data_IF_804152651779
#
_entry.id   IF_804152651779
#
_cell.length_a   1.000
_cell.length_b   1.000
_cell.length_c   1.000
_cell.angle_alpha   90.00
_cell.angle_beta   90.00
_cell.angle_gamma   90.00
#
_symmetry.space_group_name_H-M   'P 1'
#
loop_
_entity.id
_entity.type
_entity.pdbx_description
1 polymer ?
#
# COMPACT_ATOMS: atom_id res chain seq x y z
N UNK A 41 -16.70 -9.09 -3.07
CA UNK A 41 -17.90 -9.26 -2.25
C UNK A 41 -17.60 -9.97 -0.91
N UNK A 42 -17.95 -11.25 -0.78
CA UNK A 42 -17.54 -12.05 0.37
C UNK A 42 -16.76 -13.30 0.00
N UNK A 43 -16.80 -13.72 -1.26
CA UNK A 43 -15.93 -14.75 -1.81
C UNK A 43 -14.69 -14.15 -2.48
N UNK A 44 -14.45 -12.85 -2.26
CA UNK A 44 -13.52 -12.11 -3.10
C UNK A 44 -12.08 -12.48 -2.78
N UNK A 45 -11.23 -12.23 -3.77
CA UNK A 45 -9.81 -12.46 -3.64
C UNK A 45 -9.01 -11.19 -3.89
N UNK A 46 -9.66 -10.05 -4.01
CA UNK A 46 -8.86 -8.84 -4.14
C UNK A 46 -8.14 -8.51 -2.83
N UNK A 47 -8.60 -9.08 -1.72
CA UNK A 47 -7.92 -8.92 -0.44
C UNK A 47 -6.43 -9.24 -0.56
N UNK A 48 -6.09 -10.27 -1.34
CA UNK A 48 -4.69 -10.67 -1.47
C UNK A 48 -3.97 -9.92 -2.56
N UNK A 49 -4.71 -9.52 -3.59
CA UNK A 49 -4.16 -8.56 -4.53
C UNK A 49 -3.54 -7.40 -3.77
N UNK A 50 -4.22 -6.93 -2.73
CA UNK A 50 -3.60 -5.95 -1.86
C UNK A 50 -2.30 -6.48 -1.24
N UNK A 51 -2.35 -7.62 -0.55
CA UNK A 51 -1.21 -7.95 0.30
C UNK A 51 -0.01 -8.44 -0.50
N UNK A 52 -0.24 -8.90 -1.72
CA UNK A 52 0.84 -9.20 -2.64
C UNK A 52 1.39 -7.92 -3.24
N UNK A 53 0.51 -7.00 -3.67
CA UNK A 53 0.99 -5.70 -4.12
C UNK A 53 1.92 -5.09 -3.08
N UNK A 54 1.48 -5.08 -1.82
CA UNK A 54 2.26 -4.56 -0.71
C UNK A 54 3.50 -5.39 -0.46
N UNK A 55 3.61 -6.55 -1.09
CA UNK A 55 4.72 -7.43 -0.80
C UNK A 55 5.88 -7.26 -1.78
N UNK A 56 6.15 -6.03 -2.23
CA UNK A 56 7.45 -5.66 -2.80
C UNK A 56 7.94 -4.38 -2.12
N UNK A 57 9.23 -4.34 -1.73
CA UNK A 57 9.75 -3.22 -0.94
C UNK A 57 9.33 -1.87 -1.51
N UNK A 58 9.30 -1.79 -2.84
CA UNK A 58 9.16 -0.48 -3.42
C UNK A 58 7.72 -0.11 -3.75
N UNK A 59 6.86 -1.09 -4.06
CA UNK A 59 5.44 -0.77 -4.23
C UNK A 59 4.94 0.02 -3.03
N UNK A 60 5.34 -0.42 -1.85
CA UNK A 60 5.19 0.30 -0.60
C UNK A 60 5.67 1.74 -0.63
N UNK A 61 7.00 1.93 -0.62
CA UNK A 61 7.62 3.24 -0.74
C UNK A 61 6.78 4.12 -1.66
N UNK A 62 6.49 3.60 -2.86
CA UNK A 62 5.66 4.31 -3.82
C UNK A 62 4.36 4.75 -3.17
N UNK A 63 3.70 3.82 -2.48
CA UNK A 63 2.42 4.08 -1.83
C UNK A 63 2.57 5.10 -0.70
N UNK A 64 3.38 4.77 0.31
CA UNK A 64 3.68 5.65 1.44
C UNK A 64 3.93 7.08 0.97
N UNK A 65 4.57 7.26 -0.20
CA UNK A 65 4.87 8.59 -0.73
C UNK A 65 3.76 9.21 -1.58
N UNK A 66 2.93 8.41 -2.26
CA UNK A 66 1.78 9.01 -2.93
C UNK A 66 0.72 9.38 -1.89
N UNK A 67 0.50 8.49 -0.90
CA UNK A 67 -0.10 8.85 0.38
C UNK A 67 0.44 10.17 0.88
N UNK A 68 1.71 10.41 0.64
CA UNK A 68 2.34 11.56 1.26
C UNK A 68 2.62 12.71 0.27
N UNK A 69 1.84 12.84 -0.81
CA UNK A 69 1.92 14.04 -1.63
C UNK A 69 2.45 13.89 -3.04
N UNK A 70 3.45 13.04 -3.26
CA UNK A 70 3.95 12.92 -4.62
C UNK A 70 2.87 12.36 -5.53
N UNK A 71 2.78 12.93 -6.73
CA UNK A 71 1.99 12.39 -7.83
C UNK A 71 2.87 12.15 -9.03
N UNK A 72 4.12 12.59 -8.93
CA UNK A 72 5.09 12.40 -9.98
C UNK A 72 5.52 10.95 -10.05
N UNK A 73 5.63 10.46 -11.27
CA UNK A 73 6.33 9.21 -11.49
C UNK A 73 7.83 9.44 -11.52
N UNK A 74 8.25 10.57 -12.09
CA UNK A 74 9.67 10.87 -12.26
C UNK A 74 10.35 11.07 -10.91
N UNK A 75 9.71 11.82 -10.01
CA UNK A 75 10.29 12.02 -8.68
C UNK A 75 10.49 10.70 -7.96
N UNK A 76 9.50 9.80 -8.01
CA UNK A 76 9.64 8.55 -7.27
C UNK A 76 10.65 7.62 -7.94
N UNK A 77 10.72 7.64 -9.28
CA UNK A 77 11.77 6.89 -9.96
C UNK A 77 13.16 7.41 -9.58
N UNK A 78 13.31 8.74 -9.49
CA UNK A 78 14.59 9.37 -9.21
C UNK A 78 14.98 9.29 -7.73
N UNK A 79 14.02 9.05 -6.84
CA UNK A 79 14.30 8.79 -5.43
C UNK A 79 14.48 7.31 -5.14
N UNK A 80 14.41 6.44 -6.16
CA UNK A 80 14.82 5.04 -6.04
C UNK A 80 15.80 4.60 -7.14
N UNK A 81 16.20 5.49 -8.06
CA UNK A 81 17.18 5.19 -9.12
C UNK A 81 16.70 4.05 -10.01
N UNK A 82 15.44 4.13 -10.44
CA UNK A 82 14.91 3.14 -11.39
C UNK A 82 14.26 3.77 -12.65
N UNK A 83 14.10 2.95 -13.69
CA UNK A 83 13.48 3.45 -14.92
C UNK A 83 12.03 3.84 -14.67
N UNK A 84 11.65 5.04 -15.12
CA UNK A 84 10.27 5.23 -15.53
C UNK A 84 9.97 4.15 -16.55
N UNK A 85 8.82 3.48 -16.35
CA UNK A 85 8.35 2.23 -16.96
C UNK A 85 8.37 1.17 -15.86
N UNK A 86 9.52 1.01 -15.20
CA UNK A 86 9.59 0.12 -14.04
C UNK A 86 8.57 0.51 -12.98
N UNK A 87 8.62 1.76 -12.50
CA UNK A 87 7.67 2.14 -11.47
C UNK A 87 6.28 2.27 -12.07
N UNK A 88 6.18 2.59 -13.37
CA UNK A 88 4.85 2.54 -13.96
C UNK A 88 4.35 1.11 -14.13
N UNK A 89 5.15 0.10 -13.75
CA UNK A 89 4.57 -1.22 -13.50
C UNK A 89 4.16 -1.40 -12.05
N UNK A 90 5.00 -0.98 -11.12
CA UNK A 90 4.64 -1.17 -9.73
C UNK A 90 3.35 -0.44 -9.43
N UNK A 91 3.35 0.86 -9.73
CA UNK A 91 2.14 1.66 -9.77
C UNK A 91 1.02 0.90 -10.48
N UNK A 92 1.35 0.22 -11.57
CA UNK A 92 0.29 -0.42 -12.34
C UNK A 92 -0.40 -1.49 -11.51
N UNK A 93 0.40 -2.34 -10.85
CA UNK A 93 -0.20 -3.43 -10.10
C UNK A 93 -0.83 -2.90 -8.81
N UNK A 94 -0.31 -1.80 -8.28
CA UNK A 94 -0.97 -1.12 -7.17
C UNK A 94 -2.27 -0.45 -7.61
N UNK A 95 -2.43 -0.22 -8.90
CA UNK A 95 -3.69 0.30 -9.41
C UNK A 95 -4.70 -0.81 -9.52
N UNK A 96 -4.31 -1.90 -10.17
CA UNK A 96 -5.26 -2.96 -10.47
C UNK A 96 -5.60 -3.78 -9.24
N UNK A 97 -4.82 -3.66 -8.17
CA UNK A 97 -5.19 -4.18 -6.87
C UNK A 97 -6.12 -3.25 -6.10
N UNK A 98 -6.62 -2.18 -6.73
CA UNK A 98 -7.51 -1.24 -6.08
C UNK A 98 -6.92 -0.38 -4.98
N UNK A 99 -5.68 0.10 -5.16
CA UNK A 99 -5.02 0.92 -4.15
C UNK A 99 -4.77 2.35 -4.59
N UNK A 100 -5.26 2.74 -5.76
CA UNK A 100 -4.68 3.80 -6.58
C UNK A 100 -5.45 3.80 -7.89
N UNK A 101 -5.80 4.96 -8.47
CA UNK A 101 -6.46 4.96 -9.78
C UNK A 101 -6.54 6.38 -10.36
N UNK A 102 -6.21 6.51 -11.66
CA UNK A 102 -6.10 7.79 -12.38
C UNK A 102 -7.48 8.32 -12.81
N UNK A 103 -7.88 9.49 -12.29
CA UNK A 103 -9.26 9.97 -12.45
C UNK A 103 -9.39 10.97 -13.60
N UNK A 104 -8.76 12.14 -13.48
CA UNK A 104 -8.76 13.13 -14.55
C UNK A 104 -7.40 13.19 -15.25
N UNK A 105 -6.75 12.02 -15.36
CA UNK A 105 -5.68 11.77 -16.32
C UNK A 105 -4.32 12.33 -15.93
N UNK A 106 -3.37 11.45 -15.66
CA UNK A 106 -1.97 11.80 -15.80
C UNK A 106 -1.27 12.44 -14.63
N UNK A 107 -1.59 12.01 -13.40
CA UNK A 107 -0.68 12.24 -12.27
C UNK A 107 -1.07 11.45 -11.02
N UNK A 108 -2.38 11.23 -10.81
CA UNK A 108 -2.96 10.17 -9.96
C UNK A 108 -2.64 10.20 -8.45
N UNK A 109 -3.55 9.88 -7.48
CA UNK A 109 -5.02 9.51 -7.44
C UNK A 109 -5.22 8.12 -6.73
N UNK A 110 -6.39 7.84 -6.09
CA UNK A 110 -6.73 6.49 -5.61
C UNK A 110 -8.25 6.22 -5.69
N UNK A 111 -8.67 4.94 -5.51
CA UNK A 111 -9.79 4.25 -6.21
C UNK A 111 -11.28 4.36 -5.79
N UNK A 112 -12.00 3.21 -5.75
CA UNK A 112 -13.45 3.14 -5.48
C UNK A 112 -13.85 2.17 -4.34
N UNK A 113 -15.15 1.82 -4.25
CA UNK A 113 -15.79 1.23 -3.07
C UNK A 113 -16.29 -0.21 -3.05
N UNK A 114 -15.52 -1.08 -2.43
CA UNK A 114 -16.01 -2.40 -2.04
C UNK A 114 -15.20 -2.83 -0.83
N UNK A 115 -13.91 -3.08 -1.09
CA UNK A 115 -12.76 -3.02 -0.18
C UNK A 115 -13.09 -3.42 1.25
N UNK A 116 -12.27 -2.96 2.20
CA UNK A 116 -12.34 -3.41 3.59
C UNK A 116 -12.68 -4.89 3.68
N UNK A 117 -11.67 -5.77 3.77
CA UNK A 117 -10.27 -5.44 4.06
C UNK A 117 -9.64 -4.62 2.99
N UNK A 118 -9.13 -3.44 3.32
CA UNK A 118 -8.72 -2.89 4.64
C UNK A 118 -9.31 -3.30 6.01
N UNK A 119 -10.63 -3.19 6.19
CA UNK A 119 -11.44 -3.87 7.21
C UNK A 119 -10.76 -4.25 8.52
N UNK A 120 -11.18 -5.43 8.98
CA UNK A 120 -10.37 -6.43 9.65
C UNK A 120 -8.92 -6.00 9.67
N UNK A 121 -8.24 -6.11 8.53
CA UNK A 121 -6.79 -6.07 8.46
C UNK A 121 -6.22 -4.93 9.30
N UNK A 122 -6.86 -3.77 9.24
CA UNK A 122 -6.58 -2.76 10.23
C UNK A 122 -6.57 -3.34 11.63
N UNK A 123 -7.72 -3.85 12.10
CA UNK A 123 -7.79 -4.31 13.48
C UNK A 123 -6.92 -5.55 13.71
N UNK A 124 -6.75 -6.37 12.68
CA UNK A 124 -5.79 -7.49 12.62
C UNK A 124 -4.39 -7.04 13.10
N UNK A 125 -3.80 -6.14 12.32
CA UNK A 125 -2.50 -5.62 12.72
C UNK A 125 -2.57 -4.77 13.98
N UNK A 126 -3.73 -4.22 14.37
CA UNK A 126 -3.67 -3.53 15.65
C UNK A 126 -3.70 -4.51 16.82
N UNK A 127 -4.28 -5.70 16.63
CA UNK A 127 -4.13 -6.72 17.65
C UNK A 127 -2.68 -7.17 17.74
N UNK A 128 -2.10 -7.50 16.59
CA UNK A 128 -0.68 -7.84 16.53
C UNK A 128 0.15 -6.78 17.25
N UNK A 129 0.10 -5.56 16.73
CA UNK A 129 0.67 -4.37 17.33
C UNK A 129 0.50 -4.34 18.84
N UNK A 130 -0.74 -4.18 19.30
CA UNK A 130 -0.98 -3.90 20.70
C UNK A 130 -0.46 -5.02 21.59
N UNK A 131 -0.82 -6.27 21.29
CA UNK A 131 -0.38 -7.36 22.16
C UNK A 131 1.13 -7.51 22.11
N UNK A 132 1.65 -7.65 20.89
CA UNK A 132 3.07 -7.49 20.63
C UNK A 132 3.71 -6.50 21.57
N UNK A 133 3.18 -5.30 21.57
CA UNK A 133 3.74 -4.19 22.31
C UNK A 133 3.61 -4.42 23.81
N UNK A 134 2.45 -4.90 24.24
CA UNK A 134 2.18 -5.05 25.66
C UNK A 134 3.08 -6.08 26.30
N UNK A 135 3.56 -7.04 25.51
CA UNK A 135 4.52 -7.98 26.06
C UNK A 135 5.87 -7.29 26.20
N UNK A 136 5.84 -5.95 26.15
CA UNK A 136 6.79 -5.07 26.80
C UNK A 136 7.20 -5.68 28.13
N UNK A 137 6.24 -6.33 28.80
CA UNK A 137 6.30 -6.78 30.19
C UNK A 137 7.71 -7.05 30.67
N UNK A 138 8.24 -6.16 31.52
CA UNK A 138 9.48 -6.42 32.25
C UNK A 138 9.29 -6.02 33.71
N UNK A 139 9.72 -6.90 34.60
CA UNK A 139 9.30 -6.89 36.01
C UNK A 139 10.39 -6.34 36.92
N UNK A 140 11.59 -6.94 36.88
CA UNK A 140 12.69 -6.61 37.79
C UNK A 140 14.00 -7.29 37.37
N UNK A 141 15.10 -6.53 37.31
CA UNK A 141 16.41 -7.08 36.93
C UNK A 141 17.37 -7.11 38.11
#
# INVERSE_FOLDING_TARGET
MNTIHHHHHHNTSGSGGGGGRLVPRGSMSENLYFQGSMATDADEDKADAMFHALSDRTRRDILRRVLAGEHSVSTLAANYDMSFAAVQKHVAVLEKAGLLTKRRNGREQLASGDVEAVRSVGAMLSELEQLWRGRIARIDELIARDRPSKD
#
